data_IF_416109630125
#
_entry.id   IF_416109630125
#
_cell.length_a   1.000
_cell.length_b   1.000
_cell.length_c   1.000
_cell.angle_alpha   90.00
_cell.angle_beta   90.00
_cell.angle_gamma   90.00
#
_symmetry.space_group_name_H-M   'P 1'
#
loop_
_entity.id
_entity.type
_entity.pdbx_description
1 polymer ?
#
# COMPACT_ATOMS: atom_id res chain seq x y z
N UNK A 1 -37.34 -26.82 -39.05
CA UNK A 1 -38.18 -27.12 -38.71
C UNK A 1 -38.29 -29.04 -38.09
N UNK A 2 -37.52 -29.02 -36.50
CA UNK A 2 -37.14 -30.05 -36.06
C UNK A 2 -38.23 -30.53 -35.84
N UNK A 3 -39.16 -31.96 -36.31
CA UNK A 3 -39.40 -32.76 -35.72
C UNK A 3 -39.25 -33.93 -34.25
N UNK A 4 -40.37 -33.45 -33.31
CA UNK A 4 -39.65 -33.76 -32.06
C UNK A 4 -39.94 -35.30 -32.48
N UNK A 5 -38.48 -36.17 -32.65
CA UNK A 5 -38.73 -37.71 -32.69
C UNK A 5 -39.03 -38.25 -31.35
N UNK A 6 -40.49 -38.60 -31.12
CA UNK A 6 -40.56 -39.47 -29.74
C UNK A 6 -40.53 -40.41 -29.46
N UNK A 7 -40.35 -41.06 -28.17
CA UNK A 7 -40.10 -42.18 -27.87
C UNK A 7 -41.30 -43.23 -28.56
N UNK A 8 -42.10 -43.01 -28.87
CA UNK A 8 -43.46 -43.93 -29.62
C UNK A 8 -42.84 -44.02 -31.49
N UNK A 9 -42.36 -43.20 -31.51
CA UNK A 9 -41.86 -43.16 -32.79
C UNK A 9 -40.95 -44.32 -32.98
N UNK A 10 -40.04 -44.22 -32.32
CA UNK A 10 -38.82 -45.87 -32.36
C UNK A 10 -39.21 -46.59 -31.80
N UNK A 11 -40.33 -46.60 -30.97
CA UNK A 11 -41.00 -47.98 -30.25
C UNK A 11 -41.93 -48.34 -31.49
N UNK A 12 -42.41 -47.57 -32.37
CA UNK A 12 -43.36 -48.45 -32.97
C UNK A 12 -42.66 -48.73 -34.49
N UNK A 13 -41.09 -48.40 -34.74
CA UNK A 13 -40.01 -48.75 -35.25
C UNK A 13 -39.29 -50.21 -35.18
N UNK A 14 -39.22 -50.13 -33.65
CA UNK A 14 -38.82 -51.83 -32.83
C UNK A 14 -39.88 -52.48 -33.60
N UNK A 15 -41.33 -52.12 -33.17
CA UNK A 15 -42.56 -53.27 -33.13
C UNK A 15 -42.31 -53.39 -34.46
N UNK A 16 -42.27 -52.77 -36.00
CA UNK A 16 -42.24 -52.64 -37.16
C UNK A 16 -41.07 -53.61 -37.79
N UNK A 17 -40.17 -53.72 -37.20
CA UNK A 17 -38.86 -54.44 -37.18
C UNK A 17 -39.62 -55.73 -36.90
N UNK A 18 -40.02 -56.05 -35.79
CA UNK A 18 -39.98 -57.52 -35.32
C UNK A 18 -41.13 -57.86 -35.88
N UNK A 19 -42.30 -57.28 -35.88
CA UNK A 19 -43.34 -58.03 -37.47
C UNK A 19 -42.99 -58.32 -38.36
N UNK A 20 -41.70 -57.77 -38.86
CA UNK A 20 -41.26 -57.92 -40.63
C UNK A 20 -40.31 -59.01 -40.34
N UNK A 21 -39.77 -59.40 -38.99
CA UNK A 21 -38.71 -60.63 -38.59
C UNK A 21 -39.78 -61.94 -38.39
N UNK A 22 -40.81 -61.57 -37.68
CA UNK A 22 -41.84 -63.00 -38.08
C UNK A 22 -42.78 -63.22 -38.86
N UNK A 23 -42.86 -61.97 -39.94
CA UNK A 23 -43.18 -62.52 -41.25
C UNK A 23 -42.10 -63.11 -42.23
N UNK A 24 -40.44 -63.34 -41.89
CA UNK A 24 -39.71 -63.62 -42.57
C UNK A 24 -39.89 -62.90 -43.76
N UNK A 25 -39.53 -61.76 -43.32
CA UNK A 25 -39.14 -60.29 -44.70
C UNK A 25 -38.07 -59.58 -44.10
N UNK A 26 -36.39 -60.38 -44.09
CA UNK A 26 -35.70 -59.80 -43.81
C UNK A 26 -35.21 -58.15 -44.35
N UNK A 27 -35.49 -58.22 -45.97
CA UNK A 27 -35.19 -57.05 -46.57
C UNK A 27 -36.52 -55.44 -45.80
N UNK A 28 -37.25 -56.09 -45.65
CA UNK A 28 -38.15 -54.87 -44.59
C UNK A 28 -37.73 -54.82 -43.17
N UNK A 29 -37.23 -55.33 -42.55
CA UNK A 29 -36.22 -55.89 -41.38
C UNK A 29 -35.41 -55.14 -41.53
N UNK A 30 -34.27 -55.46 -42.51
CA UNK A 30 -32.69 -54.47 -42.62
C UNK A 30 -33.50 -53.32 -42.77
N UNK A 31 -34.32 -52.27 -44.11
CA UNK A 31 -34.74 -51.37 -44.09
C UNK A 31 -34.74 -50.78 -42.99
N UNK A 32 -36.24 -51.05 -41.84
CA UNK A 32 -35.68 -50.53 -40.09
C UNK A 32 -35.07 -50.55 -39.64
N UNK A 33 -34.03 -51.68 -39.25
CA UNK A 33 -33.16 -51.36 -38.50
C UNK A 33 -32.44 -50.19 -38.86
N UNK A 34 -32.01 -49.85 -40.41
CA UNK A 34 -31.04 -48.72 -40.71
C UNK A 34 -31.85 -47.46 -40.26
N UNK A 35 -32.95 -47.56 -40.58
CA UNK A 35 -33.96 -46.02 -40.29
C UNK A 35 -33.60 -45.79 -38.61
N UNK A 36 -33.82 -47.27 -37.60
CA UNK A 36 -33.40 -47.38 -35.95
C UNK A 36 -32.17 -46.45 -35.57
N UNK A 37 -31.09 -47.09 -36.82
CA UNK A 37 -30.04 -46.47 -36.32
C UNK A 37 -29.76 -44.72 -37.04
N UNK A 38 -30.35 -44.38 -38.24
CA UNK A 38 -30.37 -43.43 -38.31
C UNK A 38 -30.72 -42.30 -37.52
N UNK A 39 -32.28 -42.79 -37.18
CA UNK A 39 -32.71 -42.09 -35.72
C UNK A 39 -32.01 -42.22 -34.36
N UNK A 40 -31.46 -43.43 -33.62
CA UNK A 40 -30.51 -43.06 -32.65
C UNK A 40 -29.22 -41.99 -32.97
N UNK A 41 -28.64 -42.02 -34.23
CA UNK A 41 -27.32 -41.06 -34.37
C UNK A 41 -27.73 -39.96 -34.88
N UNK A 42 -29.15 -39.25 -34.90
CA UNK A 42 -29.42 -38.40 -34.98
C UNK A 42 -30.08 -37.61 -33.90
N UNK A 43 -30.29 -38.36 -33.07
CA UNK A 43 -30.85 -37.74 -31.73
C UNK A 43 -29.29 -37.76 -30.95
N UNK A 44 -28.26 -38.33 -30.96
CA UNK A 44 -27.13 -38.51 -30.49
C UNK A 44 -26.34 -37.19 -30.96
N UNK A 45 -26.38 -37.33 -32.02
CA UNK A 45 -26.04 -35.68 -32.35
C UNK A 45 -26.63 -34.38 -31.79
N UNK A 46 -27.84 -34.69 -32.25
CA UNK A 46 -28.45 -33.24 -31.26
C UNK A 46 -28.37 -33.25 -29.58
N UNK A 47 -27.75 -33.95 -29.49
CA UNK A 47 -27.72 -34.40 -27.63
C UNK A 47 -26.68 -33.96 -27.36
N UNK A 48 -25.15 -34.22 -28.26
CA UNK A 48 -23.78 -33.84 -27.87
C UNK A 48 -23.93 -32.16 -28.89
N UNK A 49 -24.45 -31.73 -29.66
CA UNK A 49 -24.23 -30.37 -29.90
C UNK A 49 -25.10 -29.23 -28.82
N UNK A 50 -26.37 -29.73 -28.23
CA UNK A 50 -26.76 -29.51 -27.17
C UNK A 50 -26.00 -29.21 -25.89
N UNK A 51 -25.25 -30.87 -25.48
CA UNK A 51 -23.92 -30.77 -24.29
C UNK A 51 -22.62 -29.54 -24.86
N UNK A 52 -22.46 -29.38 -25.60
CA UNK A 52 -21.26 -28.51 -26.24
C UNK A 52 -21.81 -26.99 -26.14
N UNK A 53 -22.79 -26.62 -26.79
CA UNK A 53 -23.39 -25.20 -26.48
C UNK A 53 -23.68 -24.89 -24.94
N UNK A 54 -24.31 -25.29 -24.29
CA UNK A 54 -24.55 -25.71 -22.74
C UNK A 54 -22.73 -25.29 -21.99
N UNK A 55 -22.23 -26.59 -22.48
CA UNK A 55 -20.93 -25.94 -21.80
C UNK A 55 -20.14 -25.12 -21.91
N UNK A 56 -20.55 -24.56 -23.25
CA UNK A 56 -19.54 -23.71 -23.63
C UNK A 56 -19.90 -21.84 -23.29
N UNK A 57 -21.11 -22.61 -23.00
CA UNK A 57 -21.99 -21.02 -22.15
C UNK A 57 -21.65 -20.87 -20.78
N UNK A 58 -21.68 -22.43 -20.17
CA UNK A 58 -21.10 -21.90 -18.63
C UNK A 58 -19.38 -21.69 -18.62
N UNK A 59 -18.33 -22.11 -19.47
CA UNK A 59 -17.60 -21.74 -19.54
C UNK A 59 -17.33 -20.34 -19.68
N UNK A 60 -18.11 -19.82 -20.43
CA UNK A 60 -17.96 -18.18 -20.92
C UNK A 60 -18.46 -17.51 -19.47
N UNK A 61 -18.97 -18.31 -18.86
CA UNK A 61 -19.70 -17.35 -16.95
C UNK A 61 -18.60 -17.97 -16.46
N UNK A 62 -17.91 -19.08 -16.12
CA UNK A 62 -16.76 -18.81 -15.62
C UNK A 62 -15.67 -17.97 -16.00
N UNK A 63 -15.48 -17.47 -16.82
CA UNK A 63 -14.33 -17.18 -17.48
C UNK A 63 -15.10 -15.53 -17.40
N UNK A 64 -16.05 -14.79 -17.29
CA UNK A 64 -16.34 -14.00 -16.41
C UNK A 64 -16.55 -13.48 -15.32
N UNK A 65 -16.63 -14.62 -14.66
CA UNK A 65 -16.88 -14.14 -13.09
C UNK A 65 -15.25 -14.16 -12.65
N UNK A 66 -14.15 -15.05 -13.22
CA UNK A 66 -12.78 -14.83 -12.80
C UNK A 66 -12.08 -13.35 -13.35
N UNK A 67 -12.77 -12.92 -14.61
CA UNK A 67 -12.30 -11.45 -14.67
C UNK A 67 -12.80 -10.34 -13.61
N UNK A 68 -14.46 -10.80 -13.29
CA UNK A 68 -14.92 -9.49 -12.23
C UNK A 68 -13.86 -9.57 -11.09
N UNK A 69 -13.72 -10.85 -10.51
CA UNK A 69 -12.70 -11.45 -9.53
C UNK A 69 -11.31 -10.80 -9.48
N UNK A 70 -10.26 -10.55 -10.86
CA UNK A 70 -9.12 -10.16 -11.12
C UNK A 70 -9.20 -8.94 -10.71
N UNK A 71 -10.43 -7.82 -11.18
CA UNK A 71 -10.87 -6.83 -11.40
C UNK A 71 -10.83 -5.88 -9.85
N UNK A 72 -11.73 -6.55 -8.95
CA UNK A 72 -11.72 -6.12 -7.51
C UNK A 72 -10.56 -6.14 -6.70
N UNK A 73 -9.86 -7.55 -7.29
CA UNK A 73 -8.47 -7.84 -6.20
C UNK A 73 -7.46 -6.61 -6.83
N UNK A 74 -7.43 -6.51 -8.26
CA UNK A 74 -6.58 -5.19 -8.55
C UNK A 74 -7.18 -3.84 -8.17
N UNK A 75 -8.09 -3.82 -7.96
CA UNK A 75 -8.67 -2.16 -6.90
C UNK A 75 -8.70 -2.11 -5.91
N UNK A 76 -8.88 -3.26 -5.17
CA UNK A 76 -8.53 -3.74 -3.47
C UNK A 76 -7.07 -3.77 -3.22
N UNK A 77 -5.99 -4.02 -4.22
CA UNK A 77 -4.50 -4.07 -3.89
C UNK A 77 -4.15 -2.07 -4.34
N UNK A 78 -4.52 -1.57 -5.29
CA UNK A 78 -4.31 -0.22 -5.54
C UNK A 78 -4.80 0.81 -4.33
N UNK A 79 -6.28 0.31 -3.99
CA UNK A 79 -6.80 1.11 -2.44
C UNK A 79 -5.90 0.66 -1.79
N UNK A 80 -5.49 -0.23 -1.62
CA UNK A 80 -4.35 -0.44 -0.31
C UNK A 80 -3.12 0.10 -0.59
N UNK A 81 -2.44 0.19 -1.65
CA UNK A 81 -1.09 0.56 -2.01
C UNK A 81 -1.35 2.14 -1.37
N UNK A 82 -2.13 2.90 -2.50
CA UNK A 82 -2.69 4.33 -1.42
C UNK A 82 -2.76 4.40 -0.84
N UNK A 83 -3.29 3.65 0.26
CA UNK A 83 -3.67 3.95 1.82
C UNK A 83 -2.13 3.50 2.45
N UNK A 84 -1.50 2.92 2.27
CA UNK A 84 0.07 2.54 2.79
C UNK A 84 0.62 3.86 2.44
N UNK A 85 0.45 4.09 1.31
CA UNK A 85 1.56 5.20 0.66
C UNK A 85 1.00 6.24 1.85
N UNK A 86 -0.34 6.88 2.10
CA UNK A 86 -0.98 8.13 2.61
C UNK A 86 -0.21 7.96 4.36
N UNK A 87 -0.28 6.89 4.44
CA UNK A 87 -0.31 6.62 6.22
C UNK A 87 1.49 7.17 6.22
N UNK A 88 2.37 6.44 5.50
CA UNK A 88 3.79 6.45 5.92
C UNK A 88 4.11 8.16 5.42
N UNK A 89 3.08 8.82 4.75
CA UNK A 89 4.05 9.91 4.33
C UNK A 89 3.26 10.91 5.12
N UNK A 90 1.89 10.98 5.91
CA UNK A 90 1.99 11.50 7.29
C UNK A 90 2.95 11.48 7.92
N UNK A 91 3.12 9.99 8.47
CA UNK A 91 3.96 9.92 9.75
C UNK A 91 5.18 10.50 8.84
N UNK A 92 5.81 10.59 8.08
CA UNK A 92 7.09 10.87 7.96
C UNK A 92 7.13 12.24 8.00
N UNK A 93 5.96 12.98 7.51
CA UNK A 93 5.92 15.17 7.74
C UNK A 93 5.86 14.63 9.62
N UNK A 94 4.99 14.32 10.08
CA UNK A 94 4.59 14.46 11.53
C UNK A 94 5.84 14.22 12.24
N UNK A 95 6.66 13.30 11.68
CA UNK A 95 8.10 12.96 12.82
C UNK A 95 8.85 13.90 12.36
N UNK A 96 9.25 14.47 11.00
CA UNK A 96 9.89 15.49 10.43
C UNK A 96 9.49 16.78 11.31
N UNK A 97 8.06 17.35 11.32
CA UNK A 97 7.50 18.46 12.20
C UNK A 97 8.31 18.64 13.40
N UNK A 98 7.94 17.08 14.65
CA UNK A 98 8.87 16.97 16.00
C UNK A 98 10.05 16.94 15.77
N UNK A 99 10.86 16.66 15.12
CA UNK A 99 12.39 16.84 14.98
C UNK A 99 12.82 18.21 14.18
N UNK A 100 12.05 19.24 13.80
CA UNK A 100 12.53 20.68 13.48
C UNK A 100 12.10 21.45 15.15
N UNK A 101 10.86 20.31 15.65
CA UNK A 101 10.68 21.40 17.01
C UNK A 101 11.58 21.05 17.87
N UNK A 102 12.11 19.99 18.02
CA UNK A 102 13.24 19.78 19.19
C UNK A 102 14.74 20.16 18.79
N UNK A 103 14.73 20.47 17.38
CA UNK A 103 16.38 21.38 17.31
C UNK A 103 15.49 22.86 17.22
N UNK A 104 14.72 23.30 16.88
CA UNK A 104 14.76 24.51 17.53
C UNK A 104 14.67 24.95 18.93
N UNK A 105 14.17 23.82 19.95
CA UNK A 105 14.10 23.57 21.43
C UNK A 105 15.46 24.13 21.89
N UNK A 106 16.55 22.90 21.36
CA UNK A 106 17.87 22.79 21.89
C UNK A 106 18.61 24.37 21.65
N UNK A 107 18.04 24.75 20.36
CA UNK A 107 18.81 26.32 20.50
C UNK A 107 18.50 27.21 21.06
N UNK A 108 17.27 27.26 21.26
CA UNK A 108 16.61 28.20 22.30
C UNK A 108 17.13 28.30 23.61
N UNK A 109 17.21 26.62 24.36
CA UNK A 109 18.29 26.51 25.52
C UNK A 109 19.67 26.73 25.32
N UNK A 110 20.38 26.81 24.21
CA UNK A 110 21.39 27.07 23.93
C UNK A 110 21.78 28.72 24.23
N UNK A 111 20.76 29.08 23.72
CA UNK A 111 20.44 30.88 23.53
C UNK A 111 20.09 31.16 25.32
N UNK A 112 19.58 30.59 26.22
CA UNK A 112 19.47 31.01 26.97
C UNK A 112 20.25 30.53 28.04
N UNK A 113 21.21 29.51 27.93
CA UNK A 113 21.86 29.26 28.99
C UNK A 113 23.51 29.71 28.68
N UNK A 114 23.80 30.54 27.08
CA UNK A 114 24.85 31.91 26.70
C UNK A 114 24.44 32.57 27.98
N UNK A 115 23.25 33.01 27.49
CA UNK A 115 22.74 34.68 28.31
C UNK A 115 23.09 34.73 29.51
N UNK A 116 22.64 33.28 30.52
CA UNK A 116 22.60 33.31 31.98
C UNK A 116 24.75 32.90 32.13
N UNK A 117 25.25 32.49 31.41
CA UNK A 117 26.81 32.30 31.64
C UNK A 117 27.14 33.52 31.55
N UNK A 118 26.75 34.40 30.52
CA UNK A 118 27.20 36.04 30.53
C UNK A 118 26.98 36.95 31.18
N UNK A 119 25.74 36.22 31.79
CA UNK A 119 25.58 37.26 33.51
C UNK A 119 25.90 37.07 34.53
N UNK A 120 26.72 35.69 34.94
CA UNK A 120 27.03 35.31 35.93
C UNK A 120 28.64 35.83 36.17
N UNK A 121 28.33 36.34 37.45
CA UNK A 121 29.48 37.33 38.18
C UNK A 121 30.95 36.03 38.27
N UNK A 122 31.88 37.04 37.62
CA UNK A 122 33.57 36.27 37.45
C UNK A 122 34.01 36.94 38.70
N UNK A 123 34.25 36.23 40.08
CA UNK A 123 34.80 36.40 41.25
C UNK A 123 36.03 36.88 41.47
N UNK A 124 37.10 36.43 40.72
CA UNK A 124 38.75 36.81 40.27
C UNK A 124 38.58 38.55 39.87
N UNK A 125 37.68 38.54 38.61
CA UNK A 125 37.57 39.46 38.61
C UNK A 125 36.93 40.78 39.41
N UNK A 126 36.24 40.62 40.06
CA UNK A 126 35.39 41.69 41.10
C UNK A 126 36.32 41.60 42.77
N UNK A 127 37.35 40.50 42.56
CA UNK A 127 38.55 40.85 43.31
C UNK A 127 39.45 41.74 42.98
N UNK A 128 40.09 41.57 41.88
CA UNK A 128 41.02 42.79 41.16
C UNK A 128 40.34 44.45 41.00
N UNK A 129 39.00 44.04 40.71
CA UNK A 129 38.48 45.74 40.88
C UNK A 129 38.09 46.06 42.47
N UNK A 130 38.26 45.22 43.09
CA UNK A 130 38.17 46.11 44.29
C UNK A 130 39.53 46.25 45.30
N UNK A 131 40.71 45.57 44.70
CA UNK A 131 41.73 45.69 45.07
C UNK A 131 42.53 47.05 44.38
N UNK A 132 41.61 47.58 42.94
CA UNK A 132 42.58 48.57 41.90
C UNK A 132 41.61 49.65 43.21
N UNK A 133 40.39 49.63 43.08
CA UNK A 133 39.76 50.50 44.20
C UNK A 133 40.23 51.06 45.22
N UNK A 134 41.06 49.77 45.69
CA UNK A 134 41.90 50.30 47.34
C UNK A 134 43.21 50.69 46.80
N UNK A 135 43.96 50.93 46.19
CA UNK A 135 44.96 51.60 45.66
C UNK A 135 45.11 52.54 45.02
N UNK A 136 43.56 53.00 44.36
CA UNK A 136 43.39 54.51 43.71
C UNK A 136 43.07 55.35 45.33
N UNK A 137 42.54 54.44 46.32
CA UNK A 137 42.05 55.32 47.52
C UNK A 137 43.48 56.09 48.06
N UNK A 138 44.56 54.63 47.80
CA UNK A 138 45.59 55.30 48.59
C UNK A 138 46.68 56.27 47.00
N UNK A 139 46.24 56.62 46.74
CA UNK A 139 47.09 57.55 45.27
C UNK A 139 47.90 56.83 44.04
N UNK A 140 47.55 55.39 44.78
CA UNK A 140 48.79 54.73 43.19
C UNK A 140 47.96 54.56 42.23
N UNK A 141 47.78 55.55 41.82
CA UNK A 141 46.70 55.65 39.90
C UNK A 141 47.31 54.45 39.20
N UNK A 142 49.40 54.36 38.82
CA UNK A 142 49.38 53.43 37.93
C UNK A 142 49.27 52.10 38.20
N UNK A 143 49.17 51.67 39.47
CA UNK A 143 48.89 50.14 39.79
C UNK A 143 47.46 50.17 40.12
N UNK A 144 46.69 51.08 40.16
CA UNK A 144 44.88 51.03 40.01
C UNK A 144 44.56 50.87 38.75
N UNK A 145 45.50 51.17 37.96
CA UNK A 145 44.95 51.33 36.25
C UNK A 145 45.40 49.89 35.84
N UNK A 146 46.52 49.13 35.80
CA UNK A 146 46.95 48.34 35.57
C UNK A 146 46.10 46.74 36.13
N UNK A 147 45.63 46.82 37.67
CA UNK A 147 44.46 46.26 38.21
C UNK A 147 43.38 46.19 37.41
N UNK A 148 42.81 46.96 36.99
CA UNK A 148 41.82 47.39 35.91
C UNK A 148 41.77 46.95 34.79
N UNK A 149 42.99 46.80 34.25
CA UNK A 149 43.37 46.13 32.74
C UNK A 149 43.78 44.42 33.22
N UNK A 150 44.04 44.06 34.28
CA UNK A 150 44.24 42.59 34.36
C UNK A 150 43.11 42.24 35.16
N UNK A 151 42.01 42.89 35.02
CA UNK A 151 40.50 42.38 35.82
C UNK A 151 39.76 42.40 34.45
N UNK A 152 39.97 42.98 33.45
CA UNK A 152 39.78 42.98 31.96
C UNK A 152 39.77 41.81 31.47
N UNK A 153 41.10 41.64 31.49
CA UNK A 153 41.29 40.32 30.51
C UNK A 153 41.05 38.89 31.31
N UNK A 154 40.93 38.85 32.83
CA UNK A 154 40.44 37.77 33.50
C UNK A 154 39.08 37.87 33.08
N UNK A 155 38.34 38.71 32.91
CA UNK A 155 36.81 38.98 32.93
C UNK A 155 36.53 38.31 31.20
N UNK A 156 37.27 38.59 30.09
CA UNK A 156 37.30 38.27 28.75
C UNK A 156 37.42 37.05 28.55
N UNK A 157 39.06 36.44 29.27
CA UNK A 157 39.02 34.87 29.09
C UNK A 157 38.03 33.69 29.82
N UNK A 158 37.75 34.41 30.79
CA UNK A 158 36.84 33.62 32.01
C UNK A 158 35.51 33.21 31.10
N UNK A 159 35.33 34.37 30.23
CA UNK A 159 33.76 34.56 29.59
C UNK A 159 33.69 33.51 28.24
N UNK A 160 35.14 33.97 27.69
CA UNK A 160 35.08 33.08 26.57
C UNK A 160 35.59 31.75 26.64
N UNK A 161 36.28 31.56 27.90
CA UNK A 161 36.16 29.44 28.05
C UNK A 161 34.93 29.10 28.38
N UNK A 162 33.68 30.03 29.27
CA UNK A 162 32.24 29.68 29.63
C UNK A 162 31.54 29.35 27.98
N UNK A 163 31.62 30.13 27.35
CA UNK A 163 31.42 30.30 26.17
C UNK A 163 31.49 28.95 25.32
N UNK A 164 32.82 28.59 25.48
CA UNK A 164 33.43 27.66 24.61
C UNK A 164 32.91 26.41 25.50
N UNK A 165 32.32 25.98 26.57
CA UNK A 165 31.98 25.08 27.45
C UNK A 165 30.77 24.80 27.04
N UNK A 166 29.60 25.97 26.82
CA UNK A 166 28.76 25.33 26.70
C UNK A 166 28.41 25.29 25.49
N UNK A 167 29.17 25.67 24.14
CA UNK A 167 29.09 25.68 22.38
C UNK A 167 28.92 24.02 22.71
N UNK A 168 30.46 23.69 23.04
CA UNK A 168 31.04 22.49 22.72
C UNK A 168 29.66 21.03 23.72
N UNK A 169 28.93 21.73 24.43
CA UNK A 169 28.27 20.73 25.34
C UNK A 169 26.59 20.36 24.45
N UNK A 170 26.60 21.61 23.99
CA UNK A 170 25.30 21.87 22.77
C UNK A 170 25.12 21.41 21.47
N UNK A 171 27.02 21.46 21.38
CA UNK A 171 27.30 20.42 19.95
C UNK A 171 26.95 19.15 20.20
N UNK A 172 27.62 18.58 20.74
CA UNK A 172 27.17 17.04 21.49
C UNK A 172 26.07 16.57 21.80
N UNK A 173 24.96 17.66 22.23
CA UNK A 173 23.71 17.14 22.56
C UNK A 173 23.01 17.32 21.03
N UNK A 174 23.76 18.13 20.50
CA UNK A 174 22.74 18.54 19.01
C UNK A 174 23.34 16.83 17.75
N UNK A 175 24.42 16.42 17.83
CA UNK A 175 24.72 15.47 17.30
C UNK A 175 24.21 14.30 17.69
N UNK A 176 23.56 13.87 19.47
CA UNK A 176 23.06 12.74 19.72
C UNK A 176 21.79 12.84 19.17
N UNK A 177 21.02 13.79 19.13
CA UNK A 177 20.10 14.32 18.98
C UNK A 177 19.83 14.42 17.14
N UNK A 178 20.50 14.28 15.87
CA UNK A 178 20.38 14.03 14.79
C UNK A 178 20.81 12.51 14.80
N UNK A 179 21.52 12.11 15.37
CA UNK A 179 21.87 10.25 15.32
C UNK A 179 20.24 9.66 15.54
N UNK A 180 19.58 10.48 16.51
CA UNK A 180 18.29 10.02 17.49
C UNK A 180 16.92 10.43 15.82
N UNK A 181 17.40 11.10 15.41
CA UNK A 181 16.13 11.67 14.56
C UNK A 181 16.35 10.58 12.83
N UNK A 182 17.78 10.29 12.91
CA UNK A 182 18.15 9.29 11.67
C UNK A 182 17.74 8.29 12.17
N UNK A 183 17.48 7.40 13.34
CA UNK A 183 17.68 6.05 13.87
C UNK A 183 15.79 5.68 13.81
N UNK A 184 14.79 6.66 14.08
CA UNK A 184 13.38 7.23 13.53
C UNK A 184 13.25 7.04 12.51
N UNK A 185 14.13 7.82 11.59
CA UNK A 185 13.76 8.07 9.75
C UNK A 185 13.89 6.50 9.36
N UNK A 186 15.09 5.80 9.74
CA UNK A 186 15.40 4.58 9.22
C UNK A 186 14.15 3.58 9.91
N UNK A 187 13.90 3.40 10.69
CA UNK A 187 12.55 2.18 11.77
C UNK A 187 11.31 3.45 11.00
N UNK A 188 10.63 4.00 10.25
CA UNK A 188 9.89 4.60 9.52
C UNK A 188 10.03 3.85 8.09
N UNK A 189 10.60 4.01 7.64
CA UNK A 189 11.62 2.78 6.20
C UNK A 189 11.28 1.68 6.42
N UNK A 190 12.13 1.22 7.49
CA UNK A 190 12.04 -0.32 7.66
C UNK A 190 10.46 -0.67 7.70
N UNK A 191 9.84 -0.43 8.59
CA UNK A 191 8.27 -0.53 8.83
C UNK A 191 7.61 -0.40 7.22
N UNK A 192 7.91 0.97 6.79
CA UNK A 192 7.13 0.96 5.49
C UNK A 192 7.59 -0.26 4.43
N UNK A 193 8.62 -0.27 4.11
CA UNK A 193 9.18 -2.11 3.70
C UNK A 193 8.81 -3.05 4.07
N UNK A 194 8.65 -3.54 5.29
CA UNK A 194 7.48 -4.83 5.90
C UNK A 194 6.66 -4.63 5.17
N UNK A 195 5.61 -3.46 5.72
CA UNK A 195 3.76 -3.53 5.66
C UNK A 195 4.13 -3.74 3.64
N UNK A 196 4.86 -3.33 3.17
CA UNK A 196 4.84 -3.03 2.00
C UNK A 196 5.02 -4.62 1.09
N UNK A 197 5.91 -5.41 2.02
CA UNK A 197 5.84 -6.50 1.19
C UNK A 197 4.97 -7.94 1.81
N UNK A 198 4.45 -7.25 3.02
CA UNK A 198 3.07 -8.40 3.53
C UNK A 198 1.84 -7.82 2.55
N UNK A 199 1.63 -6.71 2.15
CA UNK A 199 1.09 -5.85 1.38
C UNK A 199 1.27 -7.06 -0.14
N UNK A 200 2.11 -7.05 -0.95
CA UNK A 200 2.79 -7.91 -1.76
C UNK A 200 2.18 -9.38 -2.10
N UNK A 201 2.59 -9.95 -0.74
CA UNK A 201 2.96 -11.29 -0.63
C UNK A 201 1.26 -11.48 -0.15
N UNK A 202 0.29 -10.91 0.14
CA UNK A 202 -1.35 -11.10 0.47
C UNK A 202 -1.41 -10.97 -1.33
N UNK A 203 -1.56 -10.00 -2.11
CA UNK A 203 -1.86 -9.52 -3.09
C UNK A 203 -1.32 -11.02 -3.78
N UNK A 204 -0.23 -11.65 -4.13
CA UNK A 204 0.32 -12.81 -4.52
C UNK A 204 -0.70 -13.88 -4.50
N UNK A 205 -0.73 -13.86 -2.72
CA UNK A 205 -1.62 -15.15 -2.37
C UNK A 205 -3.06 -15.18 -3.22
N UNK A 206 -3.61 -14.19 -2.92
CA UNK A 206 -5.46 -14.26 -3.48
C UNK A 206 -5.37 -13.83 -4.88
N UNK A 207 -4.48 -13.51 -5.63
CA UNK A 207 -4.03 -13.97 -7.25
C UNK A 207 -3.80 -14.97 -7.18
N UNK A 208 -3.11 -16.02 -6.32
CA UNK A 208 -3.22 -17.70 -6.99
C UNK A 208 -4.11 -18.09 -6.19
N UNK A 209 -4.78 -17.80 -5.58
CA UNK A 209 -6.17 -18.44 -5.11
C UNK A 209 -7.08 -18.55 -5.90
N UNK A 210 -7.46 -17.27 -6.78
CA UNK A 210 -8.47 -16.94 -7.76
C UNK A 210 -8.04 -17.76 -8.87
N UNK A 211 -6.56 -18.10 -9.51
CA UNK A 211 -6.16 -18.53 -10.53
C UNK A 211 -7.08 -20.66 -10.25
N UNK A 212 -6.13 -20.46 -8.62
CA UNK A 212 -6.64 -22.22 -8.43
C UNK A 212 -8.64 -22.19 -8.38
N UNK A 213 -8.52 -21.28 -7.92
CA UNK A 213 -10.37 -21.78 -8.01
C UNK A 213 -11.21 -21.89 -9.74
N UNK A 214 -10.40 -20.89 -10.18
CA UNK A 214 -10.48 -20.99 -12.06
C UNK A 214 -10.15 -21.91 -12.79
N UNK A 215 -8.95 -22.82 -12.11
CA UNK A 215 -8.47 -24.39 -12.42
C UNK A 215 -9.95 -25.22 -11.93
N UNK A 216 -9.99 -25.51 -11.05
CA UNK A 216 -10.96 -26.37 -10.25
C UNK A 216 -12.04 -26.07 -11.17
N UNK A 217 -12.76 -25.02 -11.26
CA UNK A 217 -13.54 -24.67 -12.14
C UNK A 217 -14.09 -25.41 -13.28
N UNK A 218 -13.10 -24.83 -14.04
CA UNK A 218 -12.92 -25.44 -15.29
C UNK A 218 -13.10 -27.14 -15.58
N UNK A 219 -12.07 -27.81 -14.74
CA UNK A 219 -11.78 -29.22 -14.30
C UNK A 219 -13.72 -29.90 -14.07
N UNK A 220 -14.33 -29.34 -13.04
CA UNK A 220 -15.36 -29.63 -12.80
C UNK A 220 -16.33 -29.58 -13.67
N UNK A 221 -16.42 -28.64 -15.07
CA UNK A 221 -17.15 -28.61 -15.79
C UNK A 221 -16.90 -29.85 -16.98
N UNK A 222 -15.05 -29.87 -16.95
CA UNK A 222 -14.59 -31.08 -18.05
C UNK A 222 -15.26 -32.11 -17.92
N UNK A 223 -15.21 -32.34 -16.25
CA UNK A 223 -15.45 -33.52 -16.03
C UNK A 223 -17.70 -33.81 -15.85
N UNK A 224 -18.10 -32.85 -15.44
CA UNK A 224 -19.71 -32.75 -15.92
C UNK A 224 -19.75 -33.08 -17.41
N UNK A 225 -19.25 -32.43 -18.52
CA UNK A 225 -19.14 -32.70 -19.77
C UNK A 225 -18.96 -33.60 -20.54
N UNK A 226 -18.22 -34.87 -19.59
CA UNK A 226 -17.27 -35.98 -20.21
C UNK A 226 -18.79 -36.82 -19.62
N UNK A 227 -19.25 -36.89 -18.34
CA UNK A 227 -20.55 -37.70 -17.71
C UNK A 227 -21.74 -37.39 -18.65
N UNK A 228 -21.98 -36.34 -19.07
CA UNK A 228 -22.73 -36.10 -20.02
C UNK A 228 -22.70 -36.43 -21.67
N UNK A 229 -21.82 -36.24 -22.09
CA UNK A 229 -21.35 -36.93 -22.90
C UNK A 229 -21.43 -38.51 -23.19
N UNK A 230 -20.84 -38.93 -22.38
CA UNK A 230 -21.09 -40.78 -21.83
C UNK A 230 -22.52 -40.88 -21.63
N UNK A 231 -23.28 -40.44 -21.30
CA UNK A 231 -24.65 -40.54 -21.12
C UNK A 231 -25.39 -40.95 -22.30
N UNK A 232 -25.10 -39.74 -23.54
CA UNK A 232 -25.75 -39.86 -24.75
C UNK A 232 -25.97 -41.47 -25.09
N UNK A 233 -27.23 -41.38 -25.96
CA UNK A 233 -27.18 -43.21 -26.68
C UNK A 233 -26.54 -42.91 -28.03
N UNK A 234 -25.05 -43.31 -28.25
CA UNK A 234 -24.58 -43.18 -29.32
C UNK A 234 -23.52 -44.71 -29.34
N UNK A 235 -22.62 -45.08 -29.85
CA UNK A 235 -21.70 -45.77 -30.75
C UNK A 235 -20.92 -45.22 -29.20
N UNK A 236 -19.76 -45.95 -29.17
CA UNK A 236 -18.60 -45.43 -28.03
C UNK A 236 -17.50 -44.84 -28.73
N UNK A 237 -17.80 -44.63 -30.03
CA UNK A 237 -16.61 -44.47 -30.91
C UNK A 237 -17.18 -42.72 -31.10
N UNK A 238 -18.38 -42.28 -31.32
CA UNK A 238 -19.04 -40.93 -31.67
C UNK A 238 -18.91 -40.52 -29.94
N UNK A 239 -19.25 -40.73 -28.81
CA UNK A 239 -18.91 -40.34 -27.45
C UNK A 239 -17.16 -40.03 -27.18
N UNK A 240 -16.76 -40.68 -27.60
CA UNK A 240 -15.17 -40.77 -27.21
C UNK A 240 -14.91 -38.89 -28.21
N UNK A 241 -14.91 -39.27 -29.40
CA UNK A 241 -14.90 -38.16 -31.05
C UNK A 241 -15.80 -36.79 -29.90
N UNK A 242 -16.36 -37.09 -29.50
CA UNK A 242 -17.27 -36.03 -29.04
C UNK A 242 -16.56 -34.94 -28.01
N UNK A 243 -16.38 -36.11 -26.73
CA UNK A 243 -15.32 -35.68 -25.94
C UNK A 243 -14.13 -34.82 -26.12
N UNK A 244 -13.78 -35.51 -27.00
CA UNK A 244 -12.05 -35.44 -27.24
C UNK A 244 -12.19 -33.82 -27.94
N UNK A 245 -13.14 -33.85 -28.64
CA UNK A 245 -13.66 -32.02 -29.80
C UNK A 245 -14.00 -31.31 -28.58
N UNK A 246 -14.96 -31.69 -27.65
CA UNK A 246 -15.16 -30.61 -26.67
C UNK A 246 -13.68 -30.20 -25.65
N UNK A 247 -13.34 -31.57 -25.18
CA UNK A 247 -12.29 -31.27 -24.75
C UNK A 247 -10.77 -30.15 -25.37
N UNK A 248 -11.21 -30.03 -26.49
CA UNK A 248 -10.30 -29.10 -27.56
C UNK A 248 -10.64 -27.96 -27.10
N UNK A 249 -11.97 -28.16 -27.37
CA UNK A 249 -12.44 -26.66 -27.81
C UNK A 249 -12.36 -25.55 -25.84
N UNK A 250 -12.64 -26.14 -24.87
CA UNK A 250 -12.63 -25.74 -23.36
C UNK A 250 -10.77 -25.58 -23.74
N UNK A 251 -9.81 -26.27 -23.94
CA UNK A 251 -8.99 -26.14 -23.88
C UNK A 251 -8.01 -24.77 -25.01
N UNK A 252 -8.60 -24.88 -25.89
CA UNK A 252 -8.58 -23.60 -26.58
C UNK A 252 -9.29 -22.47 -26.19
N UNK A 253 -10.09 -22.31 -26.00
CA UNK A 253 -10.40 -21.38 -25.19
C UNK A 253 -9.85 -20.50 -24.01
N UNK A 254 -9.16 -21.62 -23.40
CA UNK A 254 -9.10 -21.35 -21.67
C UNK A 254 -7.43 -20.68 -21.99
N UNK A 255 -6.86 -21.83 -23.54
CA UNK A 255 -5.44 -20.78 -24.07
C UNK A 255 -5.62 -19.53 -23.99
N UNK A 256 -6.38 -18.80 -24.82
CA UNK A 256 -6.77 -17.84 -25.57
C UNK A 256 -7.17 -16.91 -24.35
N UNK A 257 -8.01 -16.98 -23.40
CA UNK A 257 -7.91 -16.54 -22.27
C UNK A 257 -6.81 -15.80 -21.42
N UNK A 258 -6.33 -16.91 -20.84
CA UNK A 258 -4.83 -17.05 -20.24
C UNK A 258 -3.62 -15.64 -21.00
N UNK A 259 -4.13 -15.88 -22.45
CA UNK A 259 -3.67 -14.50 -23.40
C UNK A 259 -3.95 -13.39 -23.18
N UNK A 260 -4.82 -13.37 -22.76
CA UNK A 260 -5.39 -11.54 -22.46
C UNK A 260 -4.35 -11.20 -21.07
N UNK A 261 -4.13 -9.77 -21.88
CA UNK A 261 -3.79 -9.19 -20.87
C UNK A 261 -4.14 -8.69 -19.54
N UNK A 262 -3.91 -9.22 -18.06
CA UNK A 262 -4.69 -8.65 -16.76
C UNK A 262 -5.22 -7.32 -16.64
N UNK A 263 -6.69 -7.32 -16.38
CA UNK A 263 -7.19 -5.80 -16.36
C UNK A 263 -6.08 -4.83 -15.46
N UNK A 264 -5.52 -4.24 -16.21
CA UNK A 264 -4.92 -2.43 -15.79
C UNK A 264 -5.87 -1.81 -15.12
N UNK A 265 -6.07 -1.24 -13.88
CA UNK A 265 -6.80 -0.74 -12.97
C UNK A 265 -6.89 0.25 -13.71
N UNK A 266 -8.55 1.03 -14.09
CA UNK A 266 -8.42 2.18 -14.69
C UNK A 266 -8.06 3.26 -13.81
N UNK A 267 -7.18 4.22 -13.66
CA UNK A 267 -6.77 5.07 -12.99
C UNK A 267 -7.52 6.01 -12.57
N UNK A 268 -8.03 6.59 -11.51
CA UNK A 268 -9.34 7.55 -11.20
C UNK A 268 -9.02 8.91 -11.64
N UNK A 269 -9.89 9.87 -12.24
CA UNK A 269 -9.31 10.68 -12.30
C UNK A 269 -8.69 11.75 -10.92
N UNK A 270 -9.04 11.39 -10.43
CA UNK A 270 -8.84 12.13 -9.06
C UNK A 270 -7.87 11.50 -8.25
N UNK A 271 -7.18 10.23 -9.15
CA UNK A 271 -5.70 10.00 -8.98
C UNK A 271 -4.92 10.20 -9.44
N UNK A 272 -5.51 10.64 -10.77
CA UNK A 272 -3.36 11.21 -11.87
C UNK A 272 -4.15 12.89 -11.14
N UNK A 273 -4.72 13.38 -10.70
CA UNK A 273 -4.46 14.78 -10.17
C UNK A 273 -3.93 14.52 -8.67
N UNK A 274 -4.22 13.46 -7.50
CA UNK A 274 -3.00 12.95 -6.45
C UNK A 274 -1.92 12.89 -6.84
N UNK A 275 -1.62 12.11 -7.95
CA UNK A 275 -0.50 11.58 -8.68
C UNK A 275 0.51 13.03 -9.17
N UNK A 276 -0.40 13.94 -9.64
CA UNK A 276 0.52 15.76 -9.96
C UNK A 276 0.76 16.77 -9.07
N UNK A 277 -0.21 16.11 -7.86
CA UNK A 277 -0.21 17.27 -6.60
C UNK A 277 0.83 16.68 -6.02
N UNK A 278 0.97 15.55 -5.88
CA UNK A 278 1.92 14.51 -4.96
C UNK A 278 3.33 14.59 -5.25
N UNK A 279 4.00 14.61 -6.70
CA UNK A 279 5.33 15.21 -7.21
C UNK A 279 5.16 16.24 -7.13
N UNK A 280 5.63 16.88 -5.96
CA UNK A 280 7.07 17.40 -5.97
C UNK A 280 8.62 17.28 -5.10
N UNK A 281 7.82 15.68 -4.44
CA UNK A 281 9.29 15.25 -3.77
C UNK A 281 10.62 14.63 -4.22
N UNK A 282 10.38 13.92 -5.48
CA UNK A 282 11.25 13.82 -5.91
C UNK A 282 12.78 14.31 -6.30
N UNK A 283 12.29 15.90 -6.34
CA UNK A 283 12.98 16.61 -7.16
C UNK A 283 13.54 17.14 -5.83
N UNK A 284 12.91 17.11 -4.50
CA UNK A 284 13.48 17.71 -3.46
C UNK A 284 14.47 16.56 -2.78
N UNK A 285 14.20 14.94 -2.70
CA UNK A 285 14.87 14.10 -2.41
C UNK A 285 16.53 13.79 -2.85
N UNK A 286 16.63 14.14 -3.83
CA UNK A 286 17.81 13.95 -5.03
C UNK A 286 18.27 15.80 -4.69
N UNK A 287 18.53 16.54 -4.32
CA UNK A 287 19.16 16.84 -3.96
C UNK A 287 20.15 16.92 -2.91
N UNK A 288 21.05 16.21 -2.92
CA UNK A 288 22.27 15.88 -2.18
C UNK A 288 23.55 17.05 -2.62
N UNK A 289 23.28 18.08 -1.13
CA UNK A 289 23.96 19.50 -1.20
C UNK A 289 22.80 20.36 -0.83
N UNK A 290 22.18 20.62 0.10
CA UNK A 290 21.82 21.52 0.95
C UNK A 290 22.27 21.80 1.78
N UNK A 291 23.36 22.64 1.41
CA UNK A 291 24.22 23.35 3.28
C UNK A 291 23.29 24.14 4.33
N UNK A 292 23.34 24.04 5.25
CA UNK A 292 22.40 24.60 6.53
C UNK A 292 21.83 25.70 6.59
N UNK A 293 22.74 26.45 5.84
CA UNK A 293 22.84 27.88 5.17
C UNK A 293 21.11 28.33 4.36
N UNK A 294 20.81 26.94 3.41
CA UNK A 294 19.43 27.34 2.31
C UNK A 294 18.76 26.77 3.11
N UNK A 295 18.61 25.81 4.29
CA UNK A 295 17.71 25.22 4.98
C UNK A 295 16.96 26.48 6.11
N UNK A 296 17.83 27.29 6.94
CA UNK A 296 17.63 28.61 7.33
C UNK A 296 17.06 29.73 6.30
N UNK A 297 17.63 29.92 5.13
CA UNK A 297 16.95 30.70 4.53
C UNK A 297 15.61 30.80 3.67
N UNK A 298 15.32 29.06 3.33
CA UNK A 298 13.96 28.82 3.15
C UNK A 298 12.83 29.24 4.56
N UNK A 299 13.31 28.61 5.85
CA UNK A 299 12.45 29.16 6.96
C UNK A 299 11.91 30.74 6.93
N UNK A 300 13.21 31.37 6.69
CA UNK A 300 12.72 32.99 6.37
C UNK A 300 12.19 33.33 5.29
N UNK A 301 11.97 32.69 3.96
CA UNK A 301 11.11 32.85 2.75
C UNK A 301 9.81 32.75 3.20
N UNK A 302 9.43 31.64 4.16
CA UNK A 302 8.41 31.45 4.52
C UNK A 302 7.42 32.49 5.21
N UNK A 303 8.10 32.76 5.99
CA UNK A 303 7.98 33.87 7.36
C UNK A 303 7.79 35.26 6.74
N UNK A 304 8.24 35.77 5.60
CA UNK A 304 8.06 36.83 4.88
C UNK A 304 6.80 36.47 3.95
N UNK A 305 6.06 35.92 4.02
CA UNK A 305 4.70 36.21 3.11
C UNK A 305 3.68 35.72 4.10
N UNK A 306 2.63 36.45 4.59
CA UNK A 306 1.50 36.93 5.25
C UNK A 306 1.07 38.04 6.18
N UNK A 307 1.48 39.32 6.14
CA UNK A 307 1.03 40.04 7.57
C UNK A 307 0.78 41.41 6.50
N UNK A 308 -0.69 41.64 5.81
CA UNK A 308 -1.68 42.79 6.05
C UNK A 308 -2.46 42.40 6.86
N UNK A 309 -2.56 43.62 7.81
CA UNK A 309 -3.15 43.56 8.38
C UNK A 309 -4.30 44.11 8.14
N UNK A 310 -5.78 43.34 9.02
CA UNK A 310 -7.18 44.00 9.30
C UNK A 310 -7.66 43.97 10.10
N UNK A 311 -7.56 45.30 11.02
CA UNK A 311 -8.28 45.61 12.14
C UNK A 311 -9.84 45.47 12.58
N UNK A 312 -10.19 44.34 13.44
CA UNK A 312 -11.71 44.12 13.94
C UNK A 312 -11.44 44.04 15.22
N UNK A 313 -11.59 44.69 15.77
CA UNK A 313 -12.14 44.99 17.67
C UNK A 313 -13.71 43.77 17.88
N UNK A 314 -13.11 42.90 18.56
CA UNK A 314 -14.56 42.76 20.20
C UNK A 314 -14.04 41.67 20.76
N UNK A 315 -14.19 41.74 22.12
CA UNK A 315 -13.36 40.90 23.22
C UNK A 315 -14.39 39.95 23.37
N UNK A 316 -14.17 39.10 24.98
CA UNK A 316 -13.69 38.00 25.02
C UNK A 316 -14.75 36.88 25.82
N UNK A 317 -14.48 35.50 25.04
CA UNK A 317 -14.95 34.92 26.24
C UNK A 317 -14.93 33.34 26.30
N UNK A 318 -14.45 32.84 27.70
CA UNK A 318 -14.37 31.98 28.66
C UNK A 318 -14.22 30.63 28.21
N UNK A 319 -13.08 30.22 28.92
CA UNK A 319 -12.53 28.92 28.97
C UNK A 319 -13.12 27.83 27.53
N UNK A 320 -12.06 26.39 28.40
CA UNK A 320 -11.86 25.50 29.16
C UNK A 320 -10.51 24.91 28.85
N UNK A 321 -9.48 24.83 29.78
CA UNK A 321 -8.81 23.50 29.84
C UNK A 321 -9.07 22.00 29.52
N UNK A 322 -8.13 21.50 28.52
CA UNK A 322 -9.20 19.60 28.87
C UNK A 322 -7.69 19.22 28.47
N UNK A 323 -6.90 19.17 29.30
CA UNK A 323 -5.88 17.98 28.94
C UNK A 323 -6.53 16.38 29.65
N UNK A 324 -5.89 15.82 28.07
CA UNK A 324 -6.09 14.10 27.98
C UNK A 324 -5.04 13.83 28.96
N UNK A 325 -5.26 13.20 29.83
CA UNK A 325 -3.97 12.34 30.84
C UNK A 325 -4.31 11.15 30.17
N UNK A 326 -3.09 10.48 29.60
CA UNK A 326 -2.60 8.71 29.49
C UNK A 326 -2.90 8.13 30.88
N UNK A 327 -3.88 7.59 31.56
CA UNK A 327 -3.34 6.55 32.09
C UNK A 327 -3.29 4.99 31.87
N UNK A 328 -2.49 4.28 31.59
CA UNK A 328 -1.84 3.11 31.35
C UNK A 328 -2.43 2.57 33.13
N UNK A 329 -3.34 1.39 33.15
CA UNK A 329 -3.32 0.49 34.26
C UNK A 329 -2.70 -0.94 33.91
N UNK A 330 -1.82 -1.52 33.61
CA UNK A 330 -1.32 -3.08 34.05
C UNK A 330 -1.81 -3.25 35.00
N UNK A 331 -2.80 -4.15 35.02
CA UNK A 331 -3.42 -5.47 36.03
C UNK A 331 -2.54 -7.01 36.25
N UNK A 332 -1.36 -6.82 36.70
CA UNK A 332 -0.86 -7.85 36.96
C UNK A 332 -1.98 -8.88 37.55
N UNK A 333 -2.04 -10.41 37.13
CA UNK A 333 -3.37 -11.09 37.77
C UNK A 333 -2.64 -11.71 39.67
N UNK A 334 -3.40 -12.22 39.85
CA UNK A 334 -3.03 -13.71 40.72
C UNK A 334 -4.33 -14.49 41.10
N UNK A 335 -3.79 -15.45 40.78
CA UNK A 335 -4.58 -17.33 41.73
C UNK A 335 -6.28 -17.63 41.39
#
# INVERSE_FOLDING_TARGET
MSTLITNDFLSDLHQKKQNAIDALDFETAEYYYNEIQNQITQRAQAQIEEIDHETMVELSKIQKNHRDVLEDLAEEKRKSDARLYSKFQVLFQETQDDQIHQLMDLEKERGLTLLEESEREIPEQIELLNTAKKEAMLSHFAKAKELRQQARDVGEEELERRRKEVEEHFEELKIQMLQQHKDEMDQISDLHEEESKQLKEKSDHDLNEAKRKLKEAVDLLKDRATVRCQAVTANELTKKAAIDSLMAKINDSMKEYNLMPTVEPKLTKSEQMRLTTLCPTRAAMNRVESTPEDIVRRAEAATAKGTTCRTGLRPPSHSSTGLISRAYTATIGKR
#
